data_IF_579846198183
#
_entry.id   IF_579846198183
#
_cell.length_a   1.000
_cell.length_b   1.000
_cell.length_c   1.000
_cell.angle_alpha   90.00
_cell.angle_beta   90.00
_cell.angle_gamma   90.00
#
_symmetry.space_group_name_H-M   'P 1'
#
loop_
_entity.id
_entity.type
_entity.pdbx_description
1 polymer ?
#
# COMPACT_ATOMS: atom_id res chain seq x y z
N UNK A 1 -9.08 -47.59 0.16
CA UNK A 1 -8.74 -47.22 -0.92
C UNK A 1 -7.97 -48.51 -1.79
N UNK A 2 -8.64 -49.64 -2.31
CA UNK A 2 -8.01 -50.76 -2.82
C UNK A 2 -7.07 -50.06 -3.55
N UNK A 3 -5.61 -50.21 -3.67
CA UNK A 3 -4.51 -49.68 -4.34
C UNK A 3 -4.08 -50.77 -4.78
N UNK A 4 -3.97 -50.40 -6.35
CA UNK A 4 -3.38 -51.60 -7.16
C UNK A 4 -2.14 -52.14 -6.60
N UNK A 5 -1.54 -53.27 -7.00
CA UNK A 5 -0.47 -54.13 -6.50
C UNK A 5 0.51 -53.47 -7.24
N UNK A 6 1.31 -52.78 -6.47
CA UNK A 6 2.61 -52.42 -7.09
C UNK A 6 3.73 -53.14 -7.00
N UNK A 7 4.53 -53.02 -8.23
CA UNK A 7 5.81 -54.46 -8.06
C UNK A 7 6.68 -54.73 -6.69
N UNK A 8 6.81 -55.50 -6.60
CA UNK A 8 7.90 -55.37 -5.27
C UNK A 8 8.71 -54.60 -5.50
N UNK A 9 10.10 -54.26 -6.36
CA UNK A 9 10.58 -53.37 -6.66
C UNK A 9 10.48 -52.02 -6.97
N UNK A 10 9.22 -51.56 -7.31
CA UNK A 10 8.83 -50.18 -7.61
C UNK A 10 8.49 -50.12 -6.00
N UNK A 11 7.97 -50.85 -5.06
CA UNK A 11 7.71 -50.35 -3.42
C UNK A 11 8.78 -50.37 -2.81
N UNK A 12 10.39 -50.99 -3.61
CA UNK A 12 11.72 -50.92 -2.55
C UNK A 12 12.50 -50.10 -3.00
N UNK A 13 12.41 -49.49 -4.30
CA UNK A 13 12.69 -48.01 -5.18
C UNK A 13 12.12 -47.19 -4.07
N UNK A 14 10.88 -46.71 -3.63
CA UNK A 14 10.19 -45.99 -3.33
C UNK A 14 10.78 -45.96 -1.51
N UNK A 15 10.70 -47.21 -1.34
CA UNK A 15 11.34 -46.85 0.76
C UNK A 15 12.81 -47.10 0.69
N UNK A 16 13.47 -46.48 -0.29
CA UNK A 16 14.86 -46.07 0.22
C UNK A 16 15.08 -45.03 0.94
N UNK A 17 15.58 -44.93 1.91
CA UNK A 17 15.95 -44.20 2.97
C UNK A 17 14.99 -44.02 4.23
N UNK A 18 14.19 -44.91 4.30
CA UNK A 18 13.44 -45.51 5.24
C UNK A 18 14.45 -46.27 6.50
N UNK A 19 14.15 -46.14 7.74
CA UNK A 19 15.17 -46.25 8.56
C UNK A 19 14.71 -48.08 9.09
N UNK A 20 15.62 -48.78 8.92
CA UNK A 20 14.80 -50.14 9.60
C UNK A 20 14.61 -50.85 8.49
N UNK A 21 13.73 -51.89 8.79
CA UNK A 21 13.53 -53.40 7.84
C UNK A 21 12.31 -52.45 7.26
N UNK A 22 11.84 -51.52 7.10
CA UNK A 22 10.83 -50.52 6.15
C UNK A 22 11.60 -50.40 4.96
N UNK A 23 12.63 -50.67 4.87
CA UNK A 23 13.75 -50.43 3.94
C UNK A 23 13.85 -51.19 2.97
N UNK A 24 14.34 -52.79 3.21
CA UNK A 24 14.28 -54.15 2.95
C UNK A 24 13.11 -54.97 2.90
N UNK A 25 12.33 -55.09 3.86
CA UNK A 25 11.61 -55.79 4.07
C UNK A 25 10.03 -55.39 3.21
N UNK A 26 9.72 -55.92 2.10
CA UNK A 26 8.52 -55.63 1.27
C UNK A 26 7.36 -55.61 1.87
N UNK A 27 6.90 -56.62 2.97
CA UNK A 27 5.38 -56.36 3.62
C UNK A 27 5.42 -55.00 4.68
N UNK A 28 6.48 -54.66 5.03
CA UNK A 28 6.40 -53.69 6.07
C UNK A 28 6.44 -52.12 5.51
N UNK A 29 7.16 -52.31 4.39
CA UNK A 29 7.60 -51.07 3.28
C UNK A 29 6.41 -50.74 2.48
N UNK A 30 5.70 -51.74 2.12
CA UNK A 30 4.22 -51.48 1.45
C UNK A 30 3.32 -50.37 1.93
N UNK A 31 3.26 -50.97 3.12
CA UNK A 31 2.42 -50.41 4.28
C UNK A 31 2.75 -48.72 4.71
N UNK A 32 4.03 -48.76 4.88
CA UNK A 32 4.85 -47.26 5.19
C UNK A 32 4.78 -46.34 3.67
N UNK A 33 5.16 -46.78 2.75
CA UNK A 33 5.11 -46.20 1.23
C UNK A 33 3.79 -45.33 1.27
N UNK A 34 2.93 -46.63 1.54
CA UNK A 34 0.73 -46.26 1.02
C UNK A 34 0.27 -44.79 2.02
N UNK A 35 1.23 -45.02 3.25
CA UNK A 35 1.09 -44.15 4.14
C UNK A 35 1.67 -42.81 4.41
N UNK A 36 2.94 -43.15 3.48
CA UNK A 36 3.92 -41.37 3.28
C UNK A 36 3.08 -41.52 1.67
N UNK A 37 2.81 -41.58 0.79
CA UNK A 37 2.07 -40.97 -0.31
C UNK A 37 0.42 -40.54 0.23
N UNK A 38 0.24 -41.12 0.82
CA UNK A 38 -1.42 -40.48 2.01
C UNK A 38 -0.79 -39.06 2.16
N UNK A 39 0.27 -38.81 3.26
CA UNK A 39 0.73 -37.78 3.90
C UNK A 39 1.28 -36.84 2.58
N UNK A 40 2.25 -37.62 1.36
CA UNK A 40 2.73 -36.36 0.30
C UNK A 40 1.24 -35.77 -0.31
N UNK A 41 0.74 -36.14 -0.98
CA UNK A 41 -1.05 -35.74 -1.10
C UNK A 41 -1.28 -35.01 -0.18
N UNK A 42 -1.83 -35.14 0.77
CA UNK A 42 -1.87 -34.24 1.91
C UNK A 42 -0.85 -32.70 2.41
N UNK A 43 -0.27 -33.26 2.42
CA UNK A 43 1.14 -32.08 2.64
C UNK A 43 0.85 -31.62 1.78
N UNK A 44 1.18 -31.71 -0.14
CA UNK A 44 1.10 -30.87 -0.70
C UNK A 44 0.19 -29.76 -0.80
N UNK A 45 -1.55 -30.02 -0.09
CA UNK A 45 -2.28 -28.86 0.07
C UNK A 45 -1.74 -27.59 1.33
N UNK A 46 -1.57 -28.77 2.08
CA UNK A 46 -1.07 -28.21 3.75
C UNK A 46 -0.04 -26.91 3.84
N UNK A 47 0.73 -27.61 2.85
CA UNK A 47 2.49 -26.65 2.54
C UNK A 47 2.01 -25.10 2.52
N UNK A 48 1.08 -24.81 1.16
CA UNK A 48 0.22 -23.32 1.10
C UNK A 48 -0.21 -22.70 2.01
N UNK A 49 -0.55 -23.45 2.84
CA UNK A 49 -0.95 -22.76 4.42
C UNK A 49 -0.47 -22.50 5.25
N UNK A 50 0.80 -23.59 5.61
CA UNK A 50 1.63 -23.27 6.58
C UNK A 50 2.51 -22.48 5.94
N UNK A 51 3.18 -22.34 4.45
CA UNK A 51 4.02 -20.99 3.94
C UNK A 51 3.14 -19.73 4.16
N UNK A 52 1.70 -19.34 3.42
CA UNK A 52 0.56 -18.44 3.84
C UNK A 52 0.65 -18.25 5.71
N UNK A 53 0.68 -18.67 6.49
CA UNK A 53 0.86 -18.70 8.22
C UNK A 53 2.27 -17.99 8.35
N UNK A 54 3.21 -18.25 7.64
CA UNK A 54 4.67 -17.99 8.38
C UNK A 54 4.45 -16.54 7.48
N UNK A 55 4.27 -16.26 6.05
CA UNK A 55 4.12 -14.92 6.22
C UNK A 55 3.23 -14.18 6.99
N UNK A 56 2.12 -14.34 7.16
CA UNK A 56 1.22 -13.45 8.23
C UNK A 56 2.17 -13.45 9.60
N UNK A 57 2.87 -14.06 10.39
CA UNK A 57 3.24 -14.25 11.31
C UNK A 57 5.07 -13.43 11.10
N UNK A 58 5.42 -13.48 10.18
CA UNK A 58 6.62 -12.08 9.33
C UNK A 58 6.00 -10.84 9.38
N UNK A 59 4.66 -10.47 8.63
CA UNK A 59 4.31 -9.28 8.69
C UNK A 59 3.68 -9.03 9.78
N UNK A 60 3.00 -9.87 11.15
CA UNK A 60 2.95 -9.03 12.22
C UNK A 60 3.92 -8.77 13.18
N UNK A 61 5.16 -9.24 12.82
CA UNK A 61 6.41 -8.68 13.64
C UNK A 61 6.32 -7.61 12.76
N UNK A 62 6.56 -6.94 11.69
CA UNK A 62 7.15 -6.17 10.99
C UNK A 62 6.15 -4.53 11.00
N UNK A 63 4.99 -5.35 11.05
CA UNK A 63 3.70 -4.07 11.76
C UNK A 63 3.74 -3.64 12.95
N UNK A 64 4.03 -4.51 13.52
CA UNK A 64 4.44 -4.45 14.73
C UNK A 64 5.72 -3.35 15.08
N UNK A 65 6.71 -3.17 14.82
CA UNK A 65 7.50 -2.19 14.63
C UNK A 65 7.02 -0.97 14.61
N UNK A 66 5.84 -0.85 13.95
CA UNK A 66 5.31 0.53 13.48
C UNK A 66 4.31 0.33 14.33
N UNK A 67 4.15 0.32 15.08
CA UNK A 67 2.88 0.35 15.95
C UNK A 67 1.49 -0.02 15.36
N UNK A 68 1.14 -1.18 14.05
CA UNK A 68 0.29 -1.60 14.16
C UNK A 68 0.04 -2.97 13.76
N UNK A 69 -1.25 -3.88 14.21
CA UNK A 69 -2.07 -4.58 13.89
C UNK A 69 -2.19 -5.13 13.10
N UNK A 70 -1.46 -6.09 12.89
CA UNK A 70 -1.57 -7.14 11.30
C UNK A 70 -3.35 -6.90 10.58
N UNK A 71 -4.46 -6.98 11.12
CA UNK A 71 -5.91 -7.32 10.79
C UNK A 71 -6.04 -5.44 9.85
N UNK A 72 -5.87 -4.43 11.56
CA UNK A 72 -5.74 -3.19 10.65
C UNK A 72 -5.23 -3.04 9.63
N UNK A 73 -3.69 -3.37 9.78
CA UNK A 73 -2.94 -2.90 8.48
C UNK A 73 -3.47 -3.66 6.92
N UNK A 74 -4.07 -4.91 6.75
CA UNK A 74 -4.49 -5.64 6.07
C UNK A 74 -5.59 -4.63 5.55
N UNK A 75 -6.68 -4.50 6.06
CA UNK A 75 -7.61 -3.75 6.37
C UNK A 75 -7.93 -2.20 5.25
N UNK A 76 -6.36 -1.21 5.93
CA UNK A 76 -5.96 -0.38 5.76
C UNK A 76 -5.60 -0.29 3.99
N UNK A 77 -4.79 -1.65 3.83
CA UNK A 77 -4.23 -2.27 2.63
C UNK A 77 -4.83 -2.34 1.35
N UNK A 78 -6.67 -2.86 1.52
CA UNK A 78 -7.35 -3.13 1.10
C UNK A 78 -8.13 -1.55 0.71
N UNK A 79 -8.39 -0.74 1.67
CA UNK A 79 -8.68 0.39 1.18
C UNK A 79 -8.43 1.68 0.12
N UNK A 80 -6.67 1.62 0.15
CA UNK A 80 -6.16 1.68 -0.47
C UNK A 80 -5.83 1.12 -2.32
N UNK A 81 -7.26 0.39 -1.98
CA UNK A 81 -6.81 -0.31 -2.94
C UNK A 81 -5.37 -0.61 -3.77
N UNK A 82 -4.19 -1.15 -2.63
CA UNK A 82 -3.10 -1.59 -2.94
C UNK A 82 -3.28 -2.83 -2.90
N UNK A 83 -3.30 -3.76 -3.91
CA UNK A 83 -3.07 -4.76 -3.96
C UNK A 83 -1.65 -5.86 -4.19
N UNK A 84 -1.42 -5.98 -3.00
CA UNK A 84 0.24 -6.68 -2.67
C UNK A 84 -0.16 -7.99 -2.32
N UNK A 85 0.57 -9.40 -2.45
CA UNK A 85 0.49 -10.41 -2.16
C UNK A 85 0.92 -10.39 -0.66
N UNK A 86 0.60 -11.03 0.52
CA UNK A 86 1.73 -11.46 1.03
C UNK A 86 2.88 -12.01 1.37
N UNK A 87 3.32 -12.59 0.20
CA UNK A 87 4.40 -13.30 -0.34
C UNK A 87 5.72 -12.05 -0.48
N UNK A 88 5.08 -10.99 -0.83
CA UNK A 88 5.95 -9.96 -1.65
C UNK A 88 5.71 -9.05 -0.38
N UNK A 89 4.79 -8.70 0.04
CA UNK A 89 4.98 -8.25 1.22
C UNK A 89 6.10 -8.37 2.84
N UNK A 90 5.64 -9.87 2.65
CA UNK A 90 6.93 -10.54 4.05
C UNK A 90 8.34 -10.38 3.50
N UNK A 91 8.65 -10.44 1.73
CA UNK A 91 10.39 -10.22 1.47
C UNK A 91 10.26 -8.80 1.80
N UNK A 92 9.60 -8.07 0.92
CA UNK A 92 9.43 -6.82 1.06
C UNK A 92 10.29 -6.34 2.36
N UNK A 93 8.94 -6.69 3.90
CA UNK A 93 9.82 -6.71 5.00
C UNK A 93 10.94 -7.09 5.66
N UNK A 94 11.14 -7.67 5.25
CA UNK A 94 13.04 -8.65 5.47
C UNK A 94 13.79 -7.74 4.61
N UNK A 95 13.44 -7.76 3.45
CA UNK A 95 15.19 -7.16 2.47
C UNK A 95 14.56 -5.52 2.45
N UNK A 96 13.65 -5.27 2.09
CA UNK A 96 14.06 -3.55 1.91
C UNK A 96 12.65 -2.79 3.09
N UNK A 97 13.56 -2.50 4.17
CA UNK A 97 12.45 -2.01 5.45
C UNK A 97 12.20 -0.39 4.76
N UNK A 98 12.92 0.37 3.98
CA UNK A 98 12.12 1.51 3.38
C UNK A 98 11.49 1.02 2.66
N UNK A 99 11.29 0.31 1.52
CA UNK A 99 9.88 0.53 1.01
C UNK A 99 8.75 -0.17 1.90
N UNK A 100 9.45 -1.18 2.43
CA UNK A 100 8.00 -1.59 3.61
C UNK A 100 7.41 -0.15 4.65
N UNK A 101 8.13 0.70 4.78
CA UNK A 101 7.67 1.87 5.41
C UNK A 101 7.16 2.88 4.65
N UNK A 102 7.31 3.12 3.12
CA UNK A 102 6.22 3.77 2.76
C UNK A 102 4.85 3.28 2.74
N UNK A 103 4.95 1.38 2.47
CA UNK A 103 3.26 1.25 2.32
C UNK A 103 3.06 1.45 4.25
N UNK A 104 3.13 0.88 5.54
CA UNK A 104 3.07 1.39 6.40
C UNK A 104 2.96 3.04 6.59
N UNK A 105 3.47 3.93 5.78
CA UNK A 105 2.80 5.47 5.56
C UNK A 105 1.53 5.30 5.07
N UNK A 106 1.40 4.65 4.16
CA UNK A 106 0.56 5.02 3.05
C UNK A 106 -0.98 4.53 4.51
N UNK A 107 -0.55 2.86 4.70
CA UNK A 107 -1.67 2.43 6.08
C UNK A 107 -2.29 3.62 7.22
N UNK A 108 -1.12 4.21 7.29
CA UNK A 108 -1.08 5.00 8.46
C UNK A 108 -2.56 6.07 8.03
N UNK A 109 -2.30 6.75 7.12
CA UNK A 109 -3.27 7.44 5.94
C UNK A 109 -4.46 7.18 6.11
N UNK A 110 -4.46 5.97 5.42
CA UNK A 110 -5.91 5.51 5.50
C UNK A 110 -6.36 4.59 6.86
N UNK A 111 -5.81 4.54 7.94
CA UNK A 111 -6.23 4.00 9.50
C UNK A 111 -7.23 5.69 9.64
N UNK A 112 -6.28 6.75 9.75
CA UNK A 112 -6.66 7.83 10.19
C UNK A 112 -7.94 8.23 9.57
N UNK A 113 -8.51 8.25 8.12
CA UNK A 113 -9.21 8.04 7.90
C UNK A 113 -11.10 7.77 8.19
N UNK A 114 -10.42 6.26 8.77
CA UNK A 114 -11.33 5.49 9.43
C UNK A 114 -11.72 6.01 11.22
N UNK A 115 -11.49 6.58 11.60
CA UNK A 115 -11.68 6.79 12.93
C UNK A 115 -11.69 8.34 12.32
N UNK A 116 -11.77 9.14 11.70
CA UNK A 116 -12.20 10.43 11.47
C UNK A 116 -14.07 9.83 10.89
N UNK A 117 -13.77 9.07 9.65
CA UNK A 117 -15.49 8.39 9.85
C UNK A 117 -16.11 7.90 10.97
N UNK A 118 -15.53 7.41 11.86
CA UNK A 118 -16.06 6.89 12.66
C UNK A 118 -16.81 7.58 13.94
N UNK A 119 -15.75 9.15 13.91
CA UNK A 119 -15.90 10.11 14.75
C UNK A 119 -17.61 10.90 14.21
N UNK A 120 -18.21 10.84 13.19
CA UNK A 120 -19.11 11.34 13.17
C UNK A 120 -20.50 11.45 14.31
N UNK A 121 -20.72 13.18 14.36
CA UNK A 121 -21.36 13.52 15.16
C UNK A 121 -22.89 12.50 15.35
N UNK A 122 -23.37 11.71 16.21
CA UNK A 122 -24.57 12.26 16.86
C UNK A 122 -24.94 13.14 16.83
N UNK A 123 -25.35 13.55 15.95
CA UNK A 123 -26.59 14.96 16.07
C UNK A 123 -27.20 14.43 17.12
N UNK A 124 -27.08 14.33 18.23
CA UNK A 124 -28.16 14.46 19.59
C UNK A 124 -29.55 15.04 19.22
N UNK A 125 -30.38 14.51 18.57
CA UNK A 125 -31.56 15.55 18.79
C UNK A 125 -31.70 16.23 20.18
N UNK A 126 -31.45 17.45 20.21
CA UNK A 126 -31.51 18.31 21.03
C UNK A 126 -32.96 18.40 21.11
N UNK A 127 -33.41 17.90 22.51
CA UNK A 127 -34.95 18.52 22.91
C UNK A 127 -34.93 19.86 22.31
N UNK A 128 -35.21 20.71 21.32
CA UNK A 128 -35.35 21.98 21.69
C UNK A 128 -36.24 23.23 22.70
N UNK A 129 -34.86 23.31 23.13
CA UNK A 129 -35.30 24.57 24.52
C UNK A 129 -36.22 25.37 23.96
N UNK A 130 -37.23 25.44 24.31
CA UNK A 130 -38.65 26.69 24.62
C UNK A 130 -37.48 27.83 24.37
N UNK A 131 -38.09 29.34 23.29
CA UNK A 131 -37.78 30.67 23.33
C UNK A 131 -37.17 31.22 24.87
N UNK A 132 -38.31 31.28 25.29
CA UNK A 132 -38.16 32.14 26.44
C UNK A 132 -36.81 31.21 27.50
N UNK A 133 -37.18 30.05 28.06
CA UNK A 133 -35.76 29.12 28.12
C UNK A 133 -34.53 29.60 28.04
N UNK A 134 -34.01 29.38 26.59
CA UNK A 134 -33.47 30.21 26.30
C UNK A 134 -32.75 31.47 26.34
N UNK A 135 -33.85 32.49 26.18
CA UNK A 135 -33.42 33.63 26.45
C UNK A 135 -33.20 33.79 28.19
N UNK A 136 -33.75 33.14 29.24
CA UNK A 136 -33.69 32.76 30.73
C UNK A 136 -32.31 32.50 30.90
N UNK A 137 -32.04 31.40 30.25
CA UNK A 137 -30.88 30.68 30.68
C UNK A 137 -29.37 31.58 29.85
N UNK A 138 -29.30 32.37 29.43
CA UNK A 138 -28.63 33.52 28.97
C UNK A 138 -28.02 32.73 26.96
N UNK A 139 -29.16 31.66 26.87
CA UNK A 139 -27.72 31.23 25.90
C UNK A 139 -28.45 31.97 24.41
N UNK A 140 -29.68 33.05 24.36
CA UNK A 140 -30.07 33.07 23.37
C UNK A 140 -30.43 34.82 24.01
N UNK A 141 -29.66 35.87 23.41
CA UNK A 141 -30.28 37.33 23.44
C UNK A 141 -31.68 37.88 22.56
N UNK A 142 -32.16 38.37 23.54
CA UNK A 142 -33.56 38.59 22.87
C UNK A 142 -33.49 40.17 21.85
N UNK A 143 -32.66 40.78 21.79
CA UNK A 143 -32.32 41.60 21.34
C UNK A 143 -31.93 41.15 19.68
N UNK A 144 -31.36 41.58 18.34
CA UNK A 144 -30.93 41.31 16.70
C UNK A 144 -29.35 41.40 17.61
N UNK A 145 -28.28 41.09 17.38
CA UNK A 145 -26.94 41.04 17.40
C UNK A 145 -26.56 42.29 16.41
N UNK A 146 -25.82 43.04 17.34
CA UNK A 146 -25.14 44.32 16.42
C UNK A 146 -23.93 43.99 15.59
N UNK A 147 -23.88 44.14 14.20
CA UNK A 147 -22.87 44.30 13.27
C UNK A 147 -21.67 44.07 13.51
N UNK A 148 -21.09 43.97 15.15
CA UNK A 148 -19.83 43.96 15.70
C UNK A 148 -19.88 42.49 16.11
N UNK A 149 -20.83 41.87 16.62
CA UNK A 149 -21.11 40.78 17.84
C UNK A 149 -21.75 39.54 16.27
N UNK A 150 -22.04 39.93 15.30
CA UNK A 150 -21.89 39.20 13.94
C UNK A 150 -20.58 38.70 13.44
N UNK A 151 -19.61 39.78 13.19
CA UNK A 151 -18.07 39.37 12.83
C UNK A 151 -17.45 39.20 13.64
N UNK A 152 -17.70 39.11 14.93
CA UNK A 152 -17.06 38.22 16.16
C UNK A 152 -17.28 36.56 16.15
N UNK A 153 -19.35 36.46 16.00
CA UNK A 153 -19.49 35.45 15.76
C UNK A 153 -18.85 34.69 14.33
N UNK A 154 -19.15 35.08 13.39
CA UNK A 154 -18.49 34.79 11.79
C UNK A 154 -17.41 34.18 12.16
N UNK A 155 -15.89 35.28 13.05
CA UNK A 155 -14.69 35.08 13.03
C UNK A 155 -14.55 33.69 14.32
N UNK A 156 -15.15 33.06 14.92
CA UNK A 156 -15.41 32.40 16.24
C UNK A 156 -16.00 31.22 15.22
N UNK A 157 -17.11 30.79 14.34
CA UNK A 157 -17.66 30.00 13.36
C UNK A 157 -16.29 29.10 12.20
N UNK A 158 -15.27 30.13 11.98
CA UNK A 158 -14.51 29.87 10.96
C UNK A 158 -13.69 29.00 11.60
N UNK A 159 -13.20 28.05 11.88
CA UNK A 159 -12.62 26.93 12.52
C UNK A 159 -10.68 27.71 12.13
N UNK A 160 -10.45 27.37 13.11
CA UNK A 160 -8.59 28.89 13.51
C UNK A 160 -7.84 27.81 12.81
N UNK A 161 -7.51 28.15 11.41
CA UNK A 161 -6.83 27.30 10.46
C UNK A 161 -6.03 25.98 10.78
N UNK A 162 -6.72 25.03 10.55
CA UNK A 162 -6.44 23.42 10.54
C UNK A 162 -5.23 23.71 9.46
N UNK A 163 -3.96 23.78 9.70
CA UNK A 163 -2.38 23.56 9.14
C UNK A 163 -2.95 22.40 8.25
N UNK A 164 -3.40 22.15 7.27
CA UNK A 164 -3.52 20.61 6.27
C UNK A 164 -1.99 20.58 5.71
N UNK A 165 -1.22 20.14 6.20
CA UNK A 165 0.18 19.33 5.34
C UNK A 165 -0.35 18.41 4.44
N UNK A 166 -0.98 18.79 3.00
CA UNK A 166 -0.66 18.16 1.99
C UNK A 166 -2.09 16.97 2.10
N UNK A 167 -2.95 17.12 1.42
CA UNK A 167 -3.49 16.14 0.25
C UNK A 167 -4.99 17.22 -0.40
N UNK A 168 -4.56 17.18 -2.04
CA UNK A 168 -5.38 18.41 -2.57
C UNK A 168 -6.76 16.93 -2.72
N UNK A 169 -8.04 17.30 -2.74
CA UNK A 169 -9.07 16.54 -3.15
C UNK A 169 -9.05 16.81 -4.81
N UNK A 170 -9.67 15.61 -5.45
CA UNK A 170 -10.39 15.39 -7.21
C UNK A 170 -10.76 16.77 -7.59
N UNK A 171 -10.49 17.43 -8.64
CA UNK A 171 -11.62 18.54 -9.18
C UNK A 171 -12.48 18.22 -9.79
N UNK A 172 -13.39 18.31 -9.43
CA UNK A 172 -14.74 17.67 -10.87
C UNK A 172 -14.97 18.26 -12.15
N UNK A 173 -14.90 17.19 -13.10
CA UNK A 173 -14.23 18.03 -14.47
C UNK A 173 -15.95 18.30 -15.22
N UNK A 174 -15.90 19.47 -15.77
CA UNK A 174 -17.00 20.29 -15.73
C UNK A 174 -18.34 19.93 -16.70
N UNK A 175 -17.89 18.68 -17.54
CA UNK A 175 -18.15 17.80 -19.09
C UNK A 175 -18.76 16.45 -18.81
N UNK A 176 -18.58 15.80 -17.98
CA UNK A 176 -18.93 14.29 -17.88
C UNK A 176 -19.00 13.63 -16.43
N UNK A 177 -19.72 13.24 -15.66
CA UNK A 177 -19.86 12.79 -14.53
C UNK A 177 -19.54 11.12 -13.92
N UNK A 178 -19.36 10.69 -15.54
CA UNK A 178 -19.24 9.03 -15.41
C UNK A 178 -17.04 8.44 -15.43
N UNK A 179 -16.29 9.62 -16.06
CA UNK A 179 -15.43 9.36 -16.61
C UNK A 179 -14.57 9.23 -15.38
N UNK A 180 -14.02 8.71 -14.23
CA UNK A 180 -13.11 8.92 -13.68
C UNK A 180 -11.71 8.35 -13.49
N UNK A 181 -11.34 8.54 -14.62
CA UNK A 181 -9.58 8.66 -14.47
C UNK A 181 -8.43 8.91 -13.71
N UNK A 182 -7.43 7.84 -12.79
CA UNK A 182 -6.35 8.38 -12.44
C UNK A 182 -5.63 9.11 -13.11
N UNK A 183 -5.54 10.71 -13.05
CA UNK A 183 -4.50 10.91 -13.98
C UNK A 183 -3.53 11.37 -12.82
N UNK A 184 -2.05 10.83 -12.81
CA UNK A 184 -0.54 11.04 -12.64
C UNK A 184 0.22 12.47 -12.90
N UNK A 185 -0.34 13.91 -12.31
CA UNK A 185 0.10 15.00 -12.98
C UNK A 185 0.17 16.04 -11.80
N UNK A 186 1.66 15.70 -11.72
CA UNK A 186 2.26 16.91 -10.94
C UNK A 186 2.22 17.98 -11.52
N UNK A 187 1.63 19.21 -10.77
CA UNK A 187 2.04 20.54 -11.44
C UNK A 187 2.36 21.48 -10.78
N UNK A 188 2.40 21.77 -9.65
CA UNK A 188 3.03 22.51 -8.99
C UNK A 188 4.71 22.16 -8.54
N UNK A 189 4.56 20.91 -8.39
CA UNK A 189 6.44 20.54 -8.39
C UNK A 189 7.36 20.37 -9.63
N UNK A 190 6.29 20.07 -11.13
CA UNK A 190 6.37 20.17 -11.91
C UNK A 190 7.23 21.75 -12.61
N UNK A 191 6.02 22.79 -12.00
CA UNK A 191 6.33 24.27 -12.03
C UNK A 191 7.41 24.75 -11.51
N UNK A 192 7.73 24.48 -10.43
CA UNK A 192 8.91 24.82 -9.57
C UNK A 192 10.42 23.98 -10.44
N UNK A 193 10.13 22.77 -10.75
CA UNK A 193 11.46 22.01 -11.31
C UNK A 193 11.43 22.95 -12.54
N UNK A 194 10.30 23.16 -13.55
CA UNK A 194 10.43 23.15 -14.51
C UNK A 194 10.94 24.52 -14.54
N UNK A 195 10.73 26.03 -13.93
CA UNK A 195 11.66 26.76 -13.37
C UNK A 195 13.21 26.73 -12.90
N UNK A 196 13.05 25.85 -12.17
CA UNK A 196 14.95 25.34 -11.77
C UNK A 196 15.20 24.99 -13.14
N UNK A 197 14.78 24.53 -13.78
CA UNK A 197 15.16 23.39 -15.26
C UNK A 197 15.31 24.73 -16.07
N UNK A 198 14.68 25.90 -16.02
CA UNK A 198 14.63 26.94 -17.10
C UNK A 198 15.98 27.88 -16.45
N UNK A 199 16.06 27.78 -15.00
CA UNK A 199 16.83 28.34 -14.67
C UNK A 199 18.56 28.41 -14.63
N UNK A 200 18.57 26.96 -14.72
CA UNK A 200 19.49 25.92 -15.05
C UNK A 200 19.81 26.22 -16.53
N UNK A 201 19.19 25.99 -17.56
CA UNK A 201 19.06 26.16 -19.03
C UNK A 201 19.86 27.48 -19.24
N UNK A 202 21.12 27.48 -19.88
CA UNK A 202 21.78 28.70 -20.78
C UNK A 202 20.96 29.56 -20.99
N UNK A 203 20.70 30.65 -21.49
CA UNK A 203 20.05 31.54 -22.95
C UNK A 203 20.67 30.75 -23.97
N UNK A 204 19.76 31.13 -24.88
CA UNK A 204 20.70 31.12 -26.80
C UNK A 204 21.69 32.11 -26.88
N UNK A 205 22.09 33.05 -25.77
CA UNK A 205 23.08 33.57 -25.71
C UNK A 205 24.28 33.66 -25.11
N UNK A 206 24.15 32.60 -24.30
CA UNK A 206 24.66 31.68 -23.24
C UNK A 206 25.67 30.98 -23.47
N UNK A 207 24.59 30.25 -23.99
CA UNK A 207 24.81 29.06 -24.83
C UNK A 207 25.95 29.14 -26.09
N UNK A 208 26.06 30.35 -27.14
CA UNK A 208 26.75 30.68 -28.04
C UNK A 208 27.92 31.31 -27.17
N UNK A 209 27.92 31.64 -26.40
CA UNK A 209 29.64 31.78 -25.74
C UNK A 209 30.26 30.96 -24.79
N UNK A 210 29.94 30.07 -25.12
CA UNK A 210 30.81 28.77 -23.89
C UNK A 210 31.50 28.23 -25.11
N UNK A 211 33.38 28.18 -24.66
CA UNK A 211 33.77 27.59 -25.73
C UNK A 211 33.32 26.17 -26.61
N UNK A 212 34.06 26.36 -28.08
CA UNK A 212 33.35 25.41 -28.58
C UNK A 212 33.41 23.53 -28.27
N UNK A 213 34.54 22.90 -27.37
CA UNK A 213 34.52 21.87 -26.66
C UNK A 213 33.49 21.20 -25.94
N UNK A 214 32.34 22.11 -25.61
CA UNK A 214 31.66 21.89 -24.54
C UNK A 214 29.76 21.25 -25.44
N UNK A 215 30.18 21.20 -26.73
CA UNK A 215 29.04 20.84 -27.66
C UNK A 215 28.70 19.64 -28.63
N UNK A 216 29.73 18.64 -28.25
CA UNK A 216 29.31 17.69 -28.87
C UNK A 216 29.12 15.95 -28.11
N UNK A 217 27.68 15.68 -27.99
CA UNK A 217 27.71 14.28 -27.56
C UNK A 217 27.85 13.82 -29.26
N UNK A 218 28.53 13.33 -29.68
CA UNK A 218 28.36 13.02 -31.06
C UNK A 218 28.19 10.98 -31.01
N UNK A 219 26.84 10.94 -30.42
CA UNK A 219 26.08 9.81 -30.59
C UNK A 219 26.30 8.81 -32.05
N UNK A 220 26.41 9.51 -32.92
CA UNK A 220 26.73 9.09 -34.18
C UNK A 220 28.08 8.56 -34.65
N UNK A 221 29.18 8.58 -33.89
CA UNK A 221 30.42 8.23 -33.43
C UNK A 221 30.37 7.07 -32.74
N UNK A 222 29.51 6.77 -31.46
CA UNK A 222 30.07 5.90 -31.13
C UNK A 222 28.73 4.73 -31.53
N UNK A 223 27.89 4.76 -32.48
CA UNK A 223 27.43 4.09 -33.01
C UNK A 223 27.39 3.13 -33.99
N UNK A 224 28.98 4.00 -34.48
CA UNK A 224 29.83 2.98 -35.79
C UNK A 224 30.47 2.14 -35.01
N UNK A 225 31.08 2.11 -33.79
CA UNK A 225 31.57 1.14 -33.00
C UNK A 225 30.73 0.38 -33.09
N UNK A 226 29.86 -0.02 -32.88
CA UNK A 226 28.63 -1.19 -32.98
C UNK A 226 28.63 -2.38 -34.33
N UNK A 227 28.17 -1.77 -35.36
CA UNK A 227 28.20 -2.29 -36.81
C UNK A 227 29.06 -3.27 -36.74
N UNK A 228 29.87 -3.89 -36.38
CA UNK A 228 31.09 -4.91 -36.72
C UNK A 228 30.95 -6.26 -35.99
N UNK A 229 29.57 -7.12 -35.91
CA UNK A 229 29.83 -8.44 -35.86
C UNK A 229 29.15 -9.11 -35.92
N UNK A 230 28.85 -10.13 -37.43
CA UNK A 230 28.25 -10.49 -38.20
C UNK A 230 28.67 -10.71 -39.45
N UNK A 231 30.19 -11.59 -39.38
CA UNK A 231 30.17 -12.70 -40.64
C UNK A 231 30.66 -13.71 -40.06
#
# INVERSE_FOLDING_TARGET
FPMGNFSRDKVLKLAKGYKGRSSTCYSIAIRRVHKALQYQYRDRRVKKRIVRKQWIVTLTAATREHGFNYSRFIMCLNRSNVNIDRKILADLAINEPYSFKTIIDEVKRQNDYVEFEQIKPKLRLQSGVLLHEAIENGSLRATQPTPEEIEEIEKSLIPKEIKMIGLRYPERDAKDPKKDYLRLSFQEEDEAFLKEQERLQLSLKEQKKLPREVLTDNWEEDMSMYKHKRK
#
